data_IF_284024506055
#
_entry.id   IF_284024506055
#
_cell.length_a   1.000
_cell.length_b   1.000
_cell.length_c   1.000
_cell.angle_alpha   90.00
_cell.angle_beta   90.00
_cell.angle_gamma   90.00
#
_symmetry.space_group_name_H-M   'P 1'
#
loop_
_entity.id
_entity.type
_entity.pdbx_description
1 polymer ?
#
# COMPACT_ATOMS: atom_id res chain seq x y z
N UNK A 1 -20.25 -6.29 -33.10
CA UNK A 1 -19.10 -6.34 -34.44
C UNK A 1 -19.38 -4.61 -34.68
N UNK A 2 -19.11 -3.67 -34.19
CA UNK A 2 -18.75 -2.53 -35.04
C UNK A 2 -17.44 -1.62 -35.06
N UNK A 3 -16.56 -1.58 -34.29
CA UNK A 3 -15.27 -1.00 -34.12
C UNK A 3 -14.05 -1.77 -35.22
N UNK A 4 -14.51 -2.24 -36.10
CA UNK A 4 -13.32 -2.65 -37.51
C UNK A 4 -13.17 -1.77 -38.29
N UNK A 5 -14.16 -1.07 -38.49
CA UNK A 5 -13.83 -0.11 -40.01
C UNK A 5 -12.85 1.04 -39.80
N UNK A 6 -12.72 1.36 -39.19
CA UNK A 6 -11.57 2.73 -39.11
C UNK A 6 -10.04 2.33 -38.85
N UNK A 7 -9.75 1.35 -38.69
CA UNK A 7 -8.24 1.13 -38.68
C UNK A 7 -7.36 0.47 -40.11
N UNK A 8 -8.30 0.67 -41.30
CA UNK A 8 -7.79 0.75 -42.33
C UNK A 8 -6.97 1.63 -43.20
N UNK A 9 -7.09 2.58 -42.44
CA UNK A 9 -6.70 4.04 -42.67
C UNK A 9 -5.38 4.43 -42.04
N UNK A 10 -4.50 3.99 -41.19
CA UNK A 10 -3.84 4.35 -41.00
C UNK A 10 -2.58 4.00 -41.97
N UNK A 11 -1.63 4.75 -41.88
CA UNK A 11 -0.29 5.07 -42.97
C UNK A 11 0.63 4.16 -42.67
N UNK A 12 1.53 3.18 -42.89
CA UNK A 12 2.10 2.42 -42.27
C UNK A 12 3.09 2.95 -41.44
N UNK A 13 3.33 4.34 -42.16
CA UNK A 13 4.73 5.60 -41.39
C UNK A 13 3.82 5.79 -39.35
N UNK A 14 2.63 5.98 -39.86
CA UNK A 14 1.60 6.38 -38.36
C UNK A 14 2.00 4.82 -37.42
N UNK A 15 1.49 3.64 -38.01
CA UNK A 15 1.83 2.76 -36.99
C UNK A 15 2.88 2.31 -36.90
N UNK A 16 4.27 2.58 -37.36
CA UNK A 16 5.55 2.59 -37.09
C UNK A 16 5.87 3.60 -35.91
N UNK A 17 5.73 4.80 -35.91
CA UNK A 17 5.58 6.11 -35.02
C UNK A 17 5.07 5.47 -33.99
N UNK A 18 4.11 5.60 -34.04
CA UNK A 18 3.53 4.76 -33.02
C UNK A 18 3.78 3.61 -32.14
N UNK A 19 4.36 2.82 -32.90
CA UNK A 19 5.26 1.30 -32.37
C UNK A 19 6.61 1.96 -31.37
N UNK A 20 7.38 3.26 -31.78
CA UNK A 20 8.09 3.22 -31.44
C UNK A 20 8.29 4.64 -30.46
N UNK A 21 7.08 4.98 -30.67
CA UNK A 21 6.78 5.84 -28.90
C UNK A 21 6.40 5.10 -27.69
N UNK A 22 5.27 3.99 -28.48
CA UNK A 22 4.96 3.49 -27.16
C UNK A 22 6.28 2.46 -26.49
N UNK A 23 7.39 1.50 -27.28
CA UNK A 23 8.54 1.04 -26.70
C UNK A 23 9.03 2.52 -25.83
N UNK A 24 9.15 3.71 -26.32
CA UNK A 24 10.06 4.79 -25.77
C UNK A 24 9.63 5.11 -24.55
N UNK A 25 8.61 5.07 -24.70
CA UNK A 25 7.34 5.91 -23.01
C UNK A 25 7.35 4.66 -22.17
N UNK A 26 7.03 3.21 -22.36
CA UNK A 26 7.60 2.46 -21.37
C UNK A 26 8.39 2.06 -20.69
N UNK A 27 9.84 2.23 -21.91
CA UNK A 27 10.92 1.89 -21.47
C UNK A 27 11.46 3.24 -20.75
N UNK A 28 11.42 4.52 -21.20
CA UNK A 28 11.62 5.72 -20.16
C UNK A 28 10.74 4.99 -18.57
N UNK A 29 9.20 5.28 -18.62
CA UNK A 29 9.18 4.67 -17.62
C UNK A 29 9.32 3.37 -16.49
N UNK A 30 9.78 2.08 -17.25
CA UNK A 30 10.30 1.05 -16.29
C UNK A 30 11.38 2.02 -16.15
N UNK A 31 12.36 2.67 -16.42
CA UNK A 31 13.94 3.16 -16.26
C UNK A 31 13.49 4.42 -14.78
N UNK A 32 12.43 4.55 -14.74
CA UNK A 32 12.08 6.02 -13.84
C UNK A 32 11.84 5.14 -12.51
N UNK A 33 10.86 3.89 -12.82
CA UNK A 33 10.64 2.94 -11.66
C UNK A 33 11.74 2.39 -10.99
N UNK A 34 12.61 1.70 -12.03
CA UNK A 34 14.11 1.23 -11.24
C UNK A 34 14.86 2.24 -10.87
N UNK A 35 15.28 3.69 -11.12
CA UNK A 35 15.70 4.68 -10.35
C UNK A 35 15.33 5.25 -9.32
N UNK A 36 13.59 5.35 -9.39
CA UNK A 36 13.01 5.72 -7.87
C UNK A 36 13.21 4.89 -6.77
N UNK A 37 12.92 3.58 -7.54
CA UNK A 37 13.16 2.41 -6.01
C UNK A 37 14.72 2.14 -5.40
N UNK A 38 15.17 2.23 -6.10
CA UNK A 38 16.93 2.29 -6.07
C UNK A 38 17.40 3.19 -5.10
N UNK A 39 16.87 5.01 -5.85
CA UNK A 39 16.98 5.88 -4.79
C UNK A 39 15.82 5.59 -3.32
N UNK A 40 14.90 4.75 -3.47
CA UNK A 40 14.39 4.50 -2.12
C UNK A 40 14.64 3.64 -1.37
N UNK A 41 15.95 2.23 -2.15
CA UNK A 41 16.59 1.37 -1.20
C UNK A 41 18.43 2.20 -0.65
N UNK A 42 18.56 3.21 -1.74
CA UNK A 42 19.76 3.34 -1.25
C UNK A 42 20.29 5.04 -0.71
N UNK A 43 18.81 5.68 -0.95
CA UNK A 43 19.18 7.09 0.00
C UNK A 43 19.67 7.67 -1.33
N UNK A 44 19.94 7.13 -1.96
CA UNK A 44 20.58 7.69 -3.32
C UNK A 44 20.13 8.14 -4.71
N UNK A 45 19.58 8.70 -5.69
CA UNK A 45 20.14 10.49 -5.28
C UNK A 45 19.25 11.28 -3.69
N UNK A 46 19.98 12.00 -3.12
CA UNK A 46 19.42 12.09 -1.47
C UNK A 46 18.22 13.41 -2.04
N UNK A 47 18.37 13.92 -3.23
CA UNK A 47 17.00 14.91 -3.67
C UNK A 47 15.52 13.81 -3.73
N UNK A 48 15.99 13.17 -4.63
CA UNK A 48 14.78 12.01 -4.36
C UNK A 48 14.55 11.30 -3.30
N UNK A 49 15.19 10.67 -2.95
CA UNK A 49 14.86 10.21 -1.69
C UNK A 49 14.76 10.98 -0.26
N UNK A 50 14.68 12.10 -0.77
CA UNK A 50 14.21 13.04 0.73
C UNK A 50 12.50 13.31 0.43
N UNK A 51 12.18 13.41 -1.30
CA UNK A 51 10.61 13.80 -1.73
C UNK A 51 10.42 12.50 -1.21
N UNK A 52 10.30 11.30 -1.31
CA UNK A 52 9.79 10.41 -1.31
C UNK A 52 9.42 9.53 0.43
N UNK A 53 10.75 9.69 0.45
CA UNK A 53 10.36 9.91 2.06
C UNK A 53 9.83 10.35 3.03
N UNK A 54 9.59 11.32 2.45
CA UNK A 54 8.23 12.94 2.89
C UNK A 54 6.97 12.06 2.55
N UNK A 55 7.30 11.84 1.52
CA UNK A 55 5.93 10.84 1.36
C UNK A 55 5.40 9.77 1.80
N UNK A 56 6.46 8.94 2.29
CA UNK A 56 6.37 8.01 3.23
C UNK A 56 7.35 7.75 4.28
N UNK A 57 7.17 8.51 5.52
CA UNK A 57 8.30 8.66 6.39
C UNK A 57 8.03 7.03 7.33
N UNK A 58 7.68 6.82 7.08
CA UNK A 58 7.46 4.78 7.95
C UNK A 58 8.51 4.19 7.08
N UNK A 59 8.57 4.04 5.37
CA UNK A 59 9.24 2.92 5.16
C UNK A 59 9.91 2.49 5.42
N UNK A 60 10.26 1.09 5.87
CA UNK A 60 11.15 0.06 5.69
C UNK A 60 11.59 -0.47 5.02
N UNK A 61 13.10 -0.15 3.97
CA UNK A 61 13.72 -0.79 2.81
C UNK A 61 13.37 -2.24 3.41
N UNK A 62 12.53 -3.05 2.53
CA UNK A 62 11.98 -4.31 2.80
C UNK A 62 12.74 -5.05 0.91
N UNK A 63 13.62 -5.23 0.73
CA UNK A 63 14.06 -6.37 -0.90
C UNK A 63 13.62 -7.63 -0.20
N UNK A 64 12.68 -8.22 -1.43
CA UNK A 64 12.47 -9.62 -1.39
C UNK A 64 13.60 -10.26 -2.15
N UNK A 65 14.07 -10.72 -2.28
CA UNK A 65 14.80 -11.65 -3.72
C UNK A 65 14.35 -11.82 -4.49
N UNK A 66 13.26 -12.81 -4.45
CA UNK A 66 12.16 -13.31 -5.28
C UNK A 66 11.33 -12.29 -6.65
N UNK A 67 10.77 -11.28 -6.08
CA UNK A 67 10.43 -9.95 -6.31
C UNK A 67 11.67 -9.71 -7.53
N UNK A 68 12.72 -9.58 -6.70
CA UNK A 68 13.43 -8.73 -7.27
C UNK A 68 13.94 -9.57 -8.93
N UNK A 69 14.35 -10.55 -8.50
CA UNK A 69 14.39 -11.70 -9.68
C UNK A 69 13.38 -11.61 -11.09
N UNK A 70 12.15 -11.73 -10.34
CA UNK A 70 10.51 -11.82 -11.25
C UNK A 70 10.98 -10.07 -11.82
N UNK A 71 10.98 -9.38 -11.74
CA UNK A 71 11.35 -7.70 -11.90
C UNK A 71 12.29 -8.08 -12.90
N UNK A 72 13.43 -8.18 -12.79
CA UNK A 72 14.96 -8.76 -13.83
C UNK A 72 14.25 -9.29 -14.81
N UNK A 73 13.57 -10.53 -14.82
CA UNK A 73 13.01 -11.46 -15.73
C UNK A 73 12.44 -10.88 -16.69
N UNK A 74 10.87 -10.18 -16.24
CA UNK A 74 10.17 -9.39 -16.48
C UNK A 74 10.87 -8.08 -17.67
N UNK A 75 12.10 -7.54 -17.16
CA UNK A 75 12.74 -6.75 -17.98
C UNK A 75 13.30 -6.76 -19.11
N UNK A 76 14.33 -7.93 -18.84
CA UNK A 76 14.69 -8.76 -19.81
C UNK A 76 13.95 -9.25 -20.76
N UNK A 77 12.97 -9.71 -20.79
CA UNK A 77 11.76 -10.67 -21.65
C UNK A 77 11.40 -9.10 -22.38
N UNK A 78 10.78 -8.58 -22.23
CA UNK A 78 10.30 -7.60 -22.88
C UNK A 78 11.55 -6.50 -23.77
N UNK A 79 12.56 -6.56 -23.29
CA UNK A 79 14.01 -6.04 -24.33
C UNK A 79 14.12 -7.28 -25.28
N UNK A 80 14.22 -8.55 -24.73
CA UNK A 80 14.59 -9.59 -25.83
C UNK A 80 13.10 -9.54 -27.12
N UNK A 81 12.11 -9.24 -26.51
CA UNK A 81 10.54 -9.35 -27.72
C UNK A 81 11.28 -8.08 -28.25
N UNK A 82 11.20 -6.67 -27.89
CA UNK A 82 11.24 -5.80 -28.28
C UNK A 82 12.36 -5.64 -29.45
N UNK A 83 13.37 -6.78 -29.41
CA UNK A 83 14.81 -6.74 -29.90
C UNK A 83 14.31 -7.28 -31.30
N UNK A 84 13.93 -8.60 -30.96
CA UNK A 84 13.49 -9.55 -31.96
C UNK A 84 12.66 -9.75 -32.72
N UNK A 85 11.44 -9.10 -31.86
CA UNK A 85 9.94 -9.49 -32.80
C UNK A 85 8.98 -8.33 -33.27
N UNK A 86 9.88 -7.04 -32.88
CA UNK A 86 8.85 -6.24 -32.80
C UNK A 86 9.16 -5.19 -33.57
N UNK A 87 9.90 -5.04 -34.75
CA UNK A 87 10.28 -3.61 -35.41
C UNK A 87 9.30 -3.17 -36.33
N UNK A 88 8.14 -3.82 -36.85
CA UNK A 88 6.70 -3.98 -37.77
C UNK A 88 6.03 -3.52 -37.18
N UNK A 89 5.09 -2.62 -38.13
CA UNK A 89 3.84 -1.89 -37.63
C UNK A 89 2.64 -2.76 -37.10
N UNK A 90 2.72 -4.13 -37.57
CA UNK A 90 2.15 -4.86 -36.96
C UNK A 90 1.66 -5.00 -35.75
N UNK A 91 2.55 -4.87 -35.03
CA UNK A 91 3.17 -5.39 -33.33
C UNK A 91 2.84 -4.36 -32.34
N UNK A 92 1.83 -3.01 -32.66
CA UNK A 92 1.95 -2.00 -32.28
C UNK A 92 1.11 -2.17 -30.71
N UNK A 93 0.03 -3.14 -31.01
CA UNK A 93 -0.78 -3.70 -29.97
C UNK A 93 0.03 -4.17 -28.88
N UNK A 94 0.56 -5.51 -29.19
CA UNK A 94 1.50 -6.24 -28.57
C UNK A 94 2.50 -5.71 -28.03
N UNK A 95 3.03 -4.30 -28.71
CA UNK A 95 4.17 -3.65 -27.79
C UNK A 95 3.50 -3.08 -27.06
N UNK A 96 2.18 -1.99 -26.93
CA UNK A 96 1.76 -1.63 -25.97
C UNK A 96 1.09 -2.11 -24.80
N UNK A 97 0.80 -3.36 -25.00
CA UNK A 97 0.45 -4.56 -24.08
C UNK A 97 1.30 -4.69 -22.97
N UNK A 98 2.46 -5.56 -23.40
CA UNK A 98 3.95 -5.77 -23.28
C UNK A 98 4.30 -4.88 -22.46
N UNK A 99 4.33 -3.98 -22.80
CA UNK A 99 4.98 -2.78 -22.32
C UNK A 99 4.05 -2.26 -21.17
N UNK A 100 2.65 -2.22 -20.73
CA UNK A 100 1.77 -1.88 -19.57
C UNK A 100 1.86 -3.05 -18.37
N UNK A 101 1.85 -4.34 -19.45
CA UNK A 101 2.42 -5.87 -18.20
C UNK A 101 3.34 -5.20 -17.74
N UNK A 102 4.66 -4.71 -18.38
CA UNK A 102 5.91 -4.53 -17.65
C UNK A 102 5.83 -3.28 -16.53
N UNK A 103 5.46 -2.68 -16.91
CA UNK A 103 4.76 -1.02 -16.20
C UNK A 103 4.44 -1.81 -14.65
N UNK A 104 3.51 -2.65 -14.68
CA UNK A 104 2.18 -3.23 -14.28
C UNK A 104 3.30 -3.99 -12.63
N UNK A 105 3.67 -5.14 -14.19
CA UNK A 105 4.52 -5.97 -13.01
C UNK A 105 5.91 -5.06 -12.23
N UNK A 106 6.33 -4.38 -12.56
CA UNK A 106 7.42 -3.48 -11.64
C UNK A 106 6.76 -2.86 -10.93
N UNK A 107 5.63 -1.88 -10.96
CA UNK A 107 5.04 -1.20 -9.55
C UNK A 107 4.64 -2.79 -8.80
N UNK A 108 3.91 -3.83 -9.12
CA UNK A 108 3.73 -4.81 -8.28
C UNK A 108 4.55 -5.52 -7.55
N UNK A 109 5.84 -5.28 -7.90
CA UNK A 109 7.34 -6.14 -7.39
C UNK A 109 8.21 -5.12 -6.68
N UNK A 110 8.25 -4.08 -7.47
CA UNK A 110 9.33 -3.46 -6.57
C UNK A 110 8.49 -2.13 -5.76
N UNK A 111 7.48 -2.09 -5.86
CA UNK A 111 6.62 -0.35 -5.14
C UNK A 111 5.78 -1.17 -4.55
N UNK A 112 4.79 -2.50 -4.81
CA UNK A 112 4.20 -3.12 -3.78
C UNK A 112 4.20 -2.83 -1.78
N UNK A 113 5.27 -3.22 -1.69
CA UNK A 113 5.95 -2.86 -0.30
C UNK A 113 6.31 -1.30 -0.01
N UNK A 114 6.53 -0.48 -0.89
CA UNK A 114 6.61 1.00 -0.63
C UNK A 114 5.37 1.51 -0.68
N UNK A 115 4.21 0.61 -1.28
CA UNK A 115 3.03 1.09 -1.28
C UNK A 115 2.18 0.66 -0.23
N UNK A 116 2.29 -0.21 0.43
CA UNK A 116 1.38 -0.79 1.70
C UNK A 116 1.79 -0.40 2.34
N UNK A 117 3.27 0.10 3.06
CA UNK A 117 4.26 0.42 4.32
C UNK A 117 3.25 1.98 4.94
N UNK A 118 2.79 2.45 3.65
CA UNK A 118 2.58 4.03 4.44
C UNK A 118 0.47 3.73 4.78
N UNK A 119 -0.15 2.59 4.41
CA UNK A 119 -0.92 2.15 4.88
C UNK A 119 -1.29 1.72 6.10
N UNK A 120 -0.30 0.73 7.01
CA UNK A 120 0.01 -0.60 7.89
C UNK A 120 -0.45 0.23 9.30
N UNK A 121 -1.46 -0.16 10.03
CA UNK A 121 -1.71 -0.30 10.98
C UNK A 121 -1.09 -1.32 11.44
N UNK A 122 -0.68 -2.08 11.47
CA UNK A 122 0.25 -2.91 11.52
C UNK A 122 1.16 -3.18 13.08
N UNK A 123 1.42 -1.65 12.89
CA UNK A 123 2.59 -0.94 13.84
C UNK A 123 1.78 -0.59 15.26
N UNK A 124 0.45 -0.41 14.65
CA UNK A 124 -0.49 -0.04 16.16
C UNK A 124 -0.91 -1.17 16.60
N UNK A 125 -1.27 -2.37 15.70
CA UNK A 125 -1.85 -3.62 16.08
C UNK A 125 -0.61 -4.29 16.73
N UNK A 126 0.38 -4.09 16.32
CA UNK A 126 1.72 -5.16 17.05
C UNK A 126 1.76 -4.38 18.54
N UNK A 127 1.39 -3.17 18.56
CA UNK A 127 2.08 -2.72 20.30
C UNK A 127 0.60 -3.18 21.16
N UNK A 128 -0.80 -2.41 19.96
CA UNK A 128 -1.92 -2.78 20.94
C UNK A 128 -1.94 -4.17 21.57
N UNK A 129 -1.51 -5.37 20.88
CA UNK A 129 -1.45 -6.84 21.53
C UNK A 129 -0.43 -6.87 22.76
N UNK A 130 0.42 -6.43 22.82
CA UNK A 130 1.01 -6.12 24.03
C UNK A 130 0.81 -5.33 25.04
N UNK A 131 0.22 -4.42 24.47
CA UNK A 131 -1.02 -3.91 25.74
C UNK A 131 -2.11 -4.01 26.43
N UNK A 132 -3.02 -4.80 25.28
CA UNK A 132 -3.76 -6.05 26.17
C UNK A 132 -3.67 -6.78 27.42
N UNK A 133 -4.57 -6.62 28.24
CA UNK A 133 -4.24 -7.49 29.08
C UNK A 133 -4.64 -8.69 29.01
N UNK A 134 -4.21 -9.83 29.72
CA UNK A 134 -4.57 -10.93 29.35
C UNK A 134 -5.86 -11.50 30.35
N UNK A 135 -6.36 -12.50 29.45
CA UNK A 135 -7.84 -12.86 29.88
C UNK A 135 -9.05 -12.28 29.18
N UNK A 136 -9.12 -11.18 28.40
CA UNK A 136 -9.88 -10.44 27.56
C UNK A 136 -10.34 -11.07 26.46
N UNK A 137 -11.17 -11.82 26.01
CA UNK A 137 -11.62 -11.80 25.12
C UNK A 137 -12.29 -11.41 23.81
N UNK A 138 -12.90 -9.81 23.87
CA UNK A 138 -13.16 -9.04 22.97
C UNK A 138 -12.96 -7.71 23.27
N UNK A 139 -12.98 -7.31 21.79
CA UNK A 139 -12.45 -5.80 22.12
C UNK A 139 -13.68 -5.14 21.26
N UNK A 140 -14.01 -3.83 21.89
CA UNK A 140 -14.88 -3.22 21.31
C UNK A 140 -14.95 -1.70 20.24
N UNK A 141 -14.72 -1.54 18.84
CA UNK A 141 -14.55 -0.42 18.12
C UNK A 141 -15.19 0.38 18.25
N UNK A 142 -14.74 1.95 18.28
CA UNK A 142 -15.34 2.76 17.86
C UNK A 142 -14.97 3.77 16.78
N UNK A 143 -15.18 4.32 15.82
CA UNK A 143 -14.44 5.26 14.52
C UNK A 143 -13.75 3.87 13.97
N UNK A 144 -13.74 3.02 13.56
CA UNK A 144 -12.62 1.46 13.50
C UNK A 144 -13.99 1.39 12.31
N UNK A 145 -13.12 1.28 10.97
CA UNK A 145 -13.50 0.60 9.66
C UNK A 145 -13.75 -0.67 9.51
N UNK A 146 -14.66 -0.73 8.68
CA UNK A 146 -14.95 -2.72 8.45
C UNK A 146 -13.38 -3.74 8.00
N UNK A 147 -12.89 -2.47 6.99
CA UNK A 147 -11.32 -3.25 6.52
C UNK A 147 -10.08 -3.63 7.86
N UNK A 148 -10.25 -2.57 8.27
CA UNK A 148 -9.42 -2.39 9.81
C UNK A 148 -9.64 -3.86 10.72
N UNK A 149 -11.17 -3.90 11.04
CA UNK A 149 -11.73 -5.14 12.07
C UNK A 149 -11.04 -6.48 11.54
N UNK A 150 -10.74 -6.79 10.10
CA UNK A 150 -10.53 -8.24 9.77
C UNK A 150 -9.04 -8.11 10.62
N UNK A 151 -7.81 -7.10 10.12
CA UNK A 151 -7.00 -6.97 10.67
C UNK A 151 -6.59 -7.18 11.77
N UNK A 152 -7.17 -6.41 12.76
CA UNK A 152 -7.57 -6.17 14.27
C UNK A 152 -7.27 -7.55 14.51
N UNK A 153 -8.28 -8.20 14.49
CA UNK A 153 -8.48 -9.81 14.68
C UNK A 153 -7.34 -10.64 14.14
N UNK A 154 -7.17 -10.59 13.47
CA UNK A 154 -6.17 -11.26 13.11
C UNK A 154 -4.84 -10.96 13.80
N UNK A 155 -4.27 -9.89 14.08
CA UNK A 155 -3.09 -9.70 14.66
C UNK A 155 -3.14 -9.30 16.09
N UNK A 156 -4.36 -9.15 16.73
CA UNK A 156 -4.47 -9.68 17.90
C UNK A 156 -5.01 -10.44 18.83
N UNK A 157 -5.84 -11.24 18.16
CA UNK A 157 -6.50 -12.20 18.18
C UNK A 157 -8.10 -12.41 19.14
N UNK A 158 -8.02 -11.25 19.31
CA UNK A 158 -9.62 -10.72 20.07
C UNK A 158 -10.77 -10.45 19.11
N UNK A 159 -12.16 -10.64 19.52
CA UNK A 159 -13.27 -10.84 18.72
C UNK A 159 -13.09 -9.40 18.38
N UNK A 160 -12.99 -8.49 17.66
CA UNK A 160 -13.28 -7.31 17.67
C UNK A 160 -15.03 -6.62 17.14
N UNK A 161 -15.83 -6.33 17.74
CA UNK A 161 -17.09 -5.94 18.02
C UNK A 161 -17.17 -4.28 17.65
N UNK A 162 -18.35 -3.99 16.80
CA UNK A 162 -18.42 -2.87 16.66
C UNK A 162 -19.35 -1.95 17.62
N UNK A 163 -19.29 -1.06 18.46
CA UNK A 163 -20.27 -0.30 19.38
C UNK A 163 -21.59 0.06 18.87
N UNK A 164 -21.47 0.65 17.72
CA UNK A 164 -23.19 1.07 17.16
C UNK A 164 -23.86 -0.24 17.26
N UNK A 165 -23.72 -1.68 17.50
CA UNK A 165 -24.05 -2.57 17.20
C UNK A 165 -23.85 -3.75 18.33
N UNK A 166 -23.13 -3.37 19.68
CA UNK A 166 -23.15 -4.73 20.82
C UNK A 166 -23.33 -3.33 22.21
N UNK A 167 -24.20 -4.62 23.07
CA UNK A 167 -24.00 -3.77 24.53
C UNK A 167 -22.89 -3.29 24.95
N UNK A 168 -21.98 -2.34 25.52
CA UNK A 168 -21.24 -2.23 26.26
C UNK A 168 -20.81 -2.96 27.02
N UNK A 169 -21.55 -3.69 27.52
CA UNK A 169 -21.78 -4.45 28.91
C UNK A 169 -21.07 -5.91 29.12
N UNK A 170 -21.24 -6.36 27.41
CA UNK A 170 -20.45 -7.31 27.29
C UNK A 170 -19.05 -7.62 26.74
N UNK A 171 -18.47 -6.62 26.29
CA UNK A 171 -16.89 -6.13 26.66
C UNK A 171 -16.22 -5.16 27.23
N UNK A 172 -14.92 -5.44 27.96
CA UNK A 172 -14.30 -5.19 28.84
C UNK A 172 -13.00 -4.20 28.13
N UNK A 173 -12.89 -4.20 26.90
CA UNK A 173 -11.99 -3.51 26.10
C UNK A 173 -12.68 -2.39 24.95
N UNK A 174 -12.21 -0.93 25.23
CA UNK A 174 -12.54 -0.32 23.71
C UNK A 174 -11.13 0.04 23.40
N UNK A 175 -11.08 0.29 21.94
CA UNK A 175 -10.63 0.53 20.72
C UNK A 175 -11.12 1.28 20.38
N UNK A 176 -11.26 3.14 20.56
CA UNK A 176 -11.22 4.32 19.84
C UNK A 176 -10.53 4.88 18.85
N UNK A 177 -11.05 4.98 17.49
CA UNK A 177 -9.93 5.33 16.68
C UNK A 177 -10.06 7.14 16.38
N UNK A 178 -9.73 8.00 16.44
CA UNK A 178 -9.88 9.61 16.10
C UNK A 178 -8.91 10.19 15.16
N UNK A 179 -9.28 11.13 14.61
CA UNK A 179 -8.17 11.71 13.77
C UNK A 179 -7.15 12.09 14.27
N UNK A 180 -6.06 12.42 13.23
CA UNK A 180 -4.77 12.66 14.29
C UNK A 180 -4.45 14.18 14.69
N UNK A 181 -5.86 15.32 14.16
CA UNK A 181 -6.01 16.47 14.83
C UNK A 181 -7.08 16.44 15.93
N UNK A 182 -7.60 15.30 16.47
CA UNK A 182 -7.83 15.21 17.89
C UNK A 182 -7.43 16.00 19.24
N UNK A 183 -7.93 16.67 20.01
CA UNK A 183 -7.63 16.47 21.24
C UNK A 183 -7.08 15.09 21.97
N UNK A 184 -5.67 14.97 22.45
CA UNK A 184 -5.46 13.86 23.78
C UNK A 184 -6.81 13.68 24.70
N UNK A 185 -7.38 12.42 24.45
CA UNK A 185 -8.27 12.01 25.33
C UNK A 185 -8.13 11.86 26.46
N UNK A 186 -8.77 12.24 27.53
CA UNK A 186 -8.65 12.11 29.01
C UNK A 186 -9.29 10.76 29.13
N UNK A 187 -9.33 10.11 30.41
CA UNK A 187 -10.38 8.94 30.72
C UNK A 187 -11.44 9.56 30.34
N UNK A 188 -12.74 8.79 29.96
CA UNK A 188 -14.28 8.42 29.59
C UNK A 188 -14.95 7.89 30.92
N UNK A 189 -15.88 8.84 30.98
CA UNK A 189 -16.79 8.27 31.72
C UNK A 189 -17.05 6.06 31.83
N UNK A 190 -16.56 5.90 33.10
CA UNK A 190 -16.79 4.27 33.29
C UNK A 190 -16.06 4.18 32.39
N UNK A 191 -14.19 4.43 31.85
CA UNK A 191 -13.48 3.76 31.04
C UNK A 191 -12.03 4.47 31.65
N UNK A 192 -11.28 3.87 31.75
CA UNK A 192 -9.96 4.25 32.10
C UNK A 192 -9.13 4.02 30.61
N UNK A 193 -7.51 4.94 30.07
CA UNK A 193 -7.29 4.79 29.25
C UNK A 193 -5.84 3.91 29.66
N UNK A 194 -5.89 2.82 28.86
CA UNK A 194 -4.78 2.16 29.41
C UNK A 194 -3.33 2.33 28.44
N UNK A 195 -3.53 2.77 27.41
CA UNK A 195 -2.42 2.70 26.04
C UNK A 195 -3.20 3.83 25.23
N UNK A 196 -2.31 4.49 24.47
CA UNK A 196 -2.33 4.98 23.61
C UNK A 196 -1.07 5.15 21.98
N UNK A 197 -1.65 5.25 21.32
CA UNK A 197 -0.51 4.78 19.98
C UNK A 197 -1.43 5.98 18.94
N UNK A 198 0.04 6.98 18.67
CA UNK A 198 0.15 8.05 17.55
C UNK A 198 0.83 7.60 16.79
N UNK A 199 0.52 7.63 15.45
CA UNK A 199 1.32 7.29 14.31
C UNK A 199 2.75 8.37 14.27
N UNK A 200 3.63 8.11 14.03
CA UNK A 200 4.87 9.23 14.10
C UNK A 200 5.03 9.79 12.74
N UNK A 201 4.03 9.70 11.68
CA UNK A 201 4.13 10.18 10.35
C UNK A 201 3.32 11.90 10.76
N UNK A 202 4.24 12.36 9.55
CA UNK A 202 4.26 14.01 9.45
C UNK A 202 2.89 14.29 9.05
N UNK A 203 1.86 13.46 8.52
CA UNK A 203 0.46 14.14 8.07
C UNK A 203 -0.46 13.56 9.30
N UNK A 204 -0.93 13.89 9.92
CA UNK A 204 -2.15 13.73 10.92
C UNK A 204 -3.08 12.59 10.72
N UNK A 205 -2.82 11.63 10.93
CA UNK A 205 -3.09 9.93 10.92
C UNK A 205 -3.80 9.83 11.89
N UNK A 206 -4.59 8.66 12.40
CA UNK A 206 -5.59 8.31 12.94
C UNK A 206 -4.49 7.80 14.09
N UNK A 207 -5.14 8.38 15.43
CA UNK A 207 -4.78 8.09 16.88
C UNK A 207 -5.48 7.24 17.22
N UNK A 208 -5.21 5.80 17.47
CA UNK A 208 -5.65 4.89 18.38
C UNK A 208 -5.49 4.44 20.16
N UNK A 209 -6.61 4.97 21.07
CA UNK A 209 -6.70 4.71 22.46
C UNK A 209 -7.47 3.41 22.74
N UNK A 210 -7.13 2.59 23.61
CA UNK A 210 -7.51 1.66 24.13
C UNK A 210 -8.13 2.01 25.51
N UNK A 211 -9.00 1.65 25.93
CA UNK A 211 -10.02 1.96 27.17
C UNK A 211 -9.92 0.61 28.41
N UNK A 212 -10.07 0.59 29.24
CA UNK A 212 -10.80 -0.83 29.57
C UNK A 212 -11.73 0.00 30.65
N UNK A 213 -13.08 -0.73 30.72
CA UNK A 213 -14.01 -0.67 31.80
C UNK A 213 -13.59 -0.42 32.98
N UNK A 214 -14.01 0.30 33.82
CA UNK A 214 -14.27 0.66 35.73
C UNK A 214 -14.96 -0.33 35.72
N UNK A 215 -14.16 -1.67 36.40
CA UNK A 215 -15.00 -2.40 37.53
C UNK A 215 -15.40 -4.04 36.79
N UNK A 216 -15.15 -4.48 35.68
CA UNK A 216 -14.46 -5.91 35.10
C UNK A 216 -12.98 -5.90 35.37
N UNK A 217 -12.72 -7.35 35.69
CA UNK A 217 -11.33 -8.00 35.66
C UNK A 217 -10.97 -8.09 34.11
#
# INVERSE_FOLDING_TARGET
MIAAAGSRELPVRAKTIANRISVLFFGFLAVLLWISWLALMTGTPAGLARKLQGFRPDYVPQVQAVLLIVAVLYTVAWLVVVWRFTRGPEHVVLNWTLGVILTWALIMTLWLPALNSGTSHRAAFLSLRKAVPEGYSCLALRGVGESERGMLEYFTGLRARRIEIADPDDCGLLLDERPGKAEPSGDMPGWSRIWEFRHPSIRPKDVFTLYRKNGKP
#
